data_IF_669819441568
#
_entry.id   IF_669819441568
#
_cell.length_a   1.000
_cell.length_b   1.000
_cell.length_c   1.000
_cell.angle_alpha   90.00
_cell.angle_beta   90.00
_cell.angle_gamma   90.00
#
_symmetry.space_group_name_H-M   'P 1'
#
loop_
_entity.id
_entity.type
_entity.pdbx_description
1 polymer ?
#
# COMPACT_ATOMS: atom_id res chain seq x y z
N UNK A 1 -19.08 44.73 -16.83
CA UNK A 1 -20.01 44.49 -17.72
C UNK A 1 -19.53 43.62 -19.18
N UNK A 2 -19.92 42.07 -19.30
CA UNK A 2 -20.46 41.61 -19.96
C UNK A 2 -20.35 40.31 -19.89
N UNK A 3 -21.47 40.02 -20.47
CA UNK A 3 -22.24 38.33 -20.06
C UNK A 3 -21.65 37.77 -21.15
N UNK A 4 -21.66 36.08 -20.64
CA UNK A 4 -21.48 34.88 -21.70
C UNK A 4 -21.84 33.44 -20.91
N UNK A 5 -22.91 33.27 -21.28
CA UNK A 5 -23.54 32.37 -21.96
C UNK A 5 -23.55 31.32 -21.91
N UNK A 6 -24.34 30.42 -21.11
CA UNK A 6 -24.57 29.17 -20.90
C UNK A 6 -24.84 28.02 -22.09
N UNK A 7 -23.89 27.10 -22.44
CA UNK A 7 -24.31 26.14 -23.64
C UNK A 7 -24.77 24.99 -23.02
N UNK A 8 -26.30 24.75 -22.67
CA UNK A 8 -26.68 23.20 -22.31
C UNK A 8 -27.22 22.13 -23.36
N UNK A 9 -26.31 21.36 -24.23
CA UNK A 9 -26.59 20.54 -24.71
C UNK A 9 -26.86 18.49 -23.95
N UNK A 10 -28.46 19.05 -24.49
CA UNK A 10 -29.11 17.78 -24.13
C UNK A 10 -28.87 16.82 -25.14
N UNK A 11 -28.76 15.51 -25.21
CA UNK A 11 -28.34 14.47 -26.18
C UNK A 11 -29.58 13.25 -25.70
N UNK A 12 -29.96 12.92 -26.59
CA UNK A 12 -31.44 11.99 -26.31
C UNK A 12 -30.86 10.48 -26.15
N UNK A 13 -31.74 9.72 -25.41
CA UNK A 13 -32.06 8.40 -25.43
C UNK A 13 -32.19 7.83 -26.59
N UNK A 14 -32.19 6.59 -27.23
CA UNK A 14 -32.58 5.78 -27.77
C UNK A 14 -32.51 4.21 -27.33
N UNK A 15 -33.54 3.71 -26.93
CA UNK A 15 -33.71 2.53 -26.50
C UNK A 15 -33.82 1.13 -27.35
N UNK A 16 -33.35 -0.07 -27.25
CA UNK A 16 -33.34 -1.44 -27.48
C UNK A 16 -33.82 -2.19 -27.30
N UNK A 17 -34.86 -2.53 -27.24
CA UNK A 17 -35.71 -3.93 -26.18
C UNK A 17 -35.35 -5.08 -27.45
N UNK A 18 -35.07 -5.72 -27.06
CA UNK A 18 -35.04 -6.83 -27.73
C UNK A 18 -35.50 -8.26 -26.98
N UNK A 19 -36.79 -8.84 -27.08
CA UNK A 19 -37.98 -10.03 -26.69
C UNK A 19 -37.51 -11.36 -26.53
N UNK A 20 -37.56 -11.72 -25.45
CA UNK A 20 -37.45 -12.94 -25.56
C UNK A 20 -37.88 -14.07 -26.85
N UNK A 21 -37.88 -14.96 -26.88
CA UNK A 21 -38.50 -16.62 -27.24
C UNK A 21 -37.76 -17.56 -26.57
N UNK A 22 -39.07 -17.93 -25.65
CA UNK A 22 -39.45 -19.37 -25.11
C UNK A 22 -39.63 -20.66 -25.65
N UNK A 23 -38.61 -21.41 -25.77
CA UNK A 23 -39.96 -22.88 -26.55
C UNK A 23 -39.64 -24.13 -25.65
N UNK A 24 -40.38 -24.65 -25.11
CA UNK A 24 -40.84 -25.70 -24.11
C UNK A 24 -41.00 -26.69 -25.47
N UNK A 25 -40.19 -28.16 -24.65
CA UNK A 25 -40.70 -29.29 -25.61
C UNK A 25 -40.20 -30.65 -24.58
N UNK A 26 -41.62 -31.10 -24.43
CA UNK A 26 -41.59 -32.26 -23.02
C UNK A 26 -41.22 -33.73 -23.89
N UNK A 27 -41.17 -34.41 -22.43
CA UNK A 27 -41.35 -36.14 -23.07
C UNK A 27 -40.49 -37.22 -23.61
N UNK A 28 -40.52 -37.70 -22.65
CA UNK A 28 -40.85 -39.26 -21.91
C UNK A 28 -39.99 -40.37 -22.51
N UNK A 29 -40.10 -41.51 -21.61
CA UNK A 29 -40.33 -42.82 -21.55
C UNK A 29 -38.96 -43.54 -21.99
N UNK A 30 -38.51 -44.40 -20.88
CA UNK A 30 -38.65 -45.43 -20.80
C UNK A 30 -37.85 -46.76 -21.33
N UNK A 31 -37.39 -47.99 -20.34
CA UNK A 31 -37.56 -48.91 -20.26
C UNK A 31 -35.95 -49.85 -20.79
N UNK A 32 -35.45 -50.28 -20.00
CA UNK A 32 -35.28 -51.92 -19.52
C UNK A 32 -34.40 -53.18 -19.96
N UNK A 33 -33.35 -53.44 -19.15
CA UNK A 33 -32.84 -54.67 -18.88
C UNK A 33 -31.82 -54.95 -20.21
N UNK A 34 -30.66 -55.74 -19.37
CA UNK A 34 -30.61 -56.19 -18.23
C UNK A 34 -29.08 -57.57 -18.35
N UNK A 35 -28.86 -57.42 -17.43
CA UNK A 35 -27.81 -58.41 -16.94
C UNK A 35 -26.39 -58.51 -18.01
N UNK A 36 -25.09 -58.78 -17.45
CA UNK A 36 -24.05 -59.81 -16.95
C UNK A 36 -22.36 -59.29 -16.58
N UNK A 37 -22.05 -59.72 -15.70
CA UNK A 37 -20.87 -60.12 -15.03
C UNK A 37 -19.40 -60.15 -16.15
N UNK A 38 -18.58 -59.54 -15.83
CA UNK A 38 -17.35 -59.96 -15.31
C UNK A 38 -16.43 -58.94 -14.63
N UNK A 39 -15.93 -60.16 -13.27
CA UNK A 39 -14.95 -59.45 -12.40
C UNK A 39 -13.64 -58.92 -13.10
N UNK A 40 -13.08 -57.70 -12.85
CA UNK A 40 -11.47 -57.64 -13.10
C UNK A 40 -11.28 -56.61 -11.36
N UNK A 41 -10.65 -57.26 -10.73
CA UNK A 41 -10.31 -56.84 -9.87
C UNK A 41 -8.77 -55.86 -10.31
N UNK A 42 -9.24 -54.52 -10.09
CA UNK A 42 -7.86 -53.76 -10.54
C UNK A 42 -7.74 -52.51 -9.36
N UNK A 43 -6.40 -52.73 -8.32
CA UNK A 43 -6.64 -52.19 -6.96
C UNK A 43 -6.11 -50.64 -7.86
N UNK A 44 -7.36 -49.68 -7.58
CA UNK A 44 -7.22 -48.46 -7.12
C UNK A 44 -6.78 -48.12 -5.79
N UNK A 45 -5.05 -47.62 -6.19
CA UNK A 45 -4.05 -47.05 -5.08
C UNK A 45 -5.03 -45.92 -5.00
N UNK A 46 -6.11 -45.31 -3.91
CA UNK A 46 -5.85 -44.29 -3.47
C UNK A 46 -5.06 -43.66 -3.18
N UNK A 47 -4.73 -42.47 -3.53
CA UNK A 47 -4.34 -41.37 -3.88
C UNK A 47 -4.43 -40.35 -2.70
N UNK A 48 -4.30 -40.65 -1.53
CA UNK A 48 -5.02 -39.53 -0.41
C UNK A 48 -4.75 -38.38 -0.73
N UNK A 49 -5.69 -37.44 -1.54
CA UNK A 49 -5.91 -36.22 -1.16
C UNK A 49 -4.84 -35.87 0.29
N UNK A 50 -4.05 -35.55 0.61
CA UNK A 50 -3.74 -35.08 1.67
C UNK A 50 -4.53 -33.31 1.48
N UNK A 51 -5.40 -33.24 1.92
CA UNK A 51 -6.62 -31.72 2.43
C UNK A 51 -5.43 -30.95 3.20
N UNK A 52 -4.18 -30.46 2.18
CA UNK A 52 -3.39 -29.45 2.48
C UNK A 52 -4.65 -28.81 4.08
N UNK A 53 -3.97 -28.94 4.86
CA UNK A 53 -4.13 -28.62 6.83
C UNK A 53 -4.24 -26.80 6.44
N UNK A 54 -5.21 -26.12 5.70
CA UNK A 54 -5.27 -24.00 5.28
C UNK A 54 -4.98 -23.45 6.85
N UNK A 55 -5.23 -24.09 7.53
CA UNK A 55 -5.00 -23.70 9.05
C UNK A 55 -3.48 -23.11 9.60
N UNK A 56 -2.44 -23.56 8.70
CA UNK A 56 -1.04 -22.89 9.07
C UNK A 56 -0.81 -22.38 8.11
N UNK A 57 -1.99 -21.98 6.67
CA UNK A 57 -1.41 -20.70 5.71
C UNK A 57 -1.47 -19.47 6.49
N UNK A 58 -0.13 -18.66 5.91
CA UNK A 58 -0.22 -17.42 6.27
C UNK A 58 0.10 -16.34 5.10
N UNK A 59 -0.75 -15.76 5.04
CA UNK A 59 -1.18 -14.64 3.63
C UNK A 59 -1.16 -13.60 4.80
N UNK A 60 0.58 -12.95 4.05
CA UNK A 60 0.79 -11.70 4.56
C UNK A 60 1.33 -11.02 3.33
N UNK A 61 0.91 -9.41 3.35
CA UNK A 61 1.19 -8.18 2.42
C UNK A 61 2.47 -7.90 3.00
N UNK A 62 2.96 -6.92 2.15
CA UNK A 62 4.30 -6.36 2.26
C UNK A 62 4.80 -5.24 1.37
N UNK A 63 5.75 -4.30 2.20
CA UNK A 63 6.67 -3.42 1.02
C UNK A 63 7.71 -4.23 0.51
N UNK A 64 8.26 -3.97 -0.34
CA UNK A 64 9.69 -5.02 -0.96
C UNK A 64 10.69 -4.72 0.38
N UNK A 65 11.29 -3.84 0.93
CA UNK A 65 12.48 -3.44 1.46
C UNK A 65 12.02 -2.69 2.06
N UNK A 66 12.55 -2.87 3.64
CA UNK A 66 13.13 -3.98 4.24
C UNK A 66 11.95 -5.19 4.45
N UNK A 67 11.09 -4.90 4.32
CA UNK A 67 9.91 -5.69 5.13
C UNK A 67 9.80 -6.75 4.57
N UNK A 68 9.92 -7.17 2.91
CA UNK A 68 9.61 -8.25 2.20
C UNK A 68 10.64 -9.37 2.38
N UNK A 69 12.32 -8.35 2.67
CA UNK A 69 13.47 -9.39 2.77
C UNK A 69 13.43 -9.70 4.14
N UNK A 70 12.93 -9.28 5.32
CA UNK A 70 12.86 -9.99 6.56
C UNK A 70 12.10 -10.55 6.75
N UNK A 71 10.52 -11.12 5.74
CA UNK A 71 9.73 -11.78 5.60
C UNK A 71 10.32 -13.02 4.91
N UNK A 72 11.20 -12.99 3.50
CA UNK A 72 11.62 -13.83 2.81
C UNK A 72 12.96 -15.06 4.16
N UNK A 73 13.27 -13.86 4.99
CA UNK A 73 14.44 -14.16 5.62
C UNK A 73 14.08 -15.31 6.98
N UNK A 74 13.04 -15.12 7.33
CA UNK A 74 11.90 -16.33 8.31
C UNK A 74 11.03 -16.90 7.56
N UNK A 75 10.98 -17.09 6.66
CA UNK A 75 9.88 -18.45 5.78
C UNK A 75 10.34 -19.74 6.24
N UNK A 76 11.71 -20.29 5.70
CA UNK A 76 12.33 -21.03 6.14
C UNK A 76 12.24 -21.98 7.40
N UNK A 77 12.45 -20.74 8.04
CA UNK A 77 12.42 -21.09 9.89
C UNK A 77 10.43 -21.35 10.34
N UNK A 78 9.73 -20.71 9.37
CA UNK A 78 8.36 -21.35 9.59
C UNK A 78 8.11 -22.58 9.12
N UNK A 79 8.47 -22.42 8.02
CA UNK A 79 8.02 -23.96 7.16
C UNK A 79 8.44 -25.16 7.84
N UNK A 80 9.79 -24.77 8.75
CA UNK A 80 10.17 -26.11 9.58
C UNK A 80 9.48 -26.48 10.98
N UNK A 81 8.35 -25.09 11.15
CA UNK A 81 7.30 -25.06 12.28
C UNK A 81 6.25 -25.58 12.12
N UNK A 82 6.09 -25.79 10.19
CA UNK A 82 4.42 -26.30 10.20
C UNK A 82 3.87 -25.12 9.20
N UNK A 83 4.21 -23.69 9.34
CA UNK A 83 3.81 -23.02 8.64
C UNK A 83 4.29 -22.67 7.24
N UNK A 84 2.72 -22.50 6.64
CA UNK A 84 3.27 -21.77 5.19
C UNK A 84 3.41 -20.38 4.79
N UNK A 85 3.95 -19.62 4.94
CA UNK A 85 4.08 -18.21 5.04
C UNK A 85 3.89 -17.97 3.38
N UNK A 86 3.02 -17.53 2.91
CA UNK A 86 2.78 -16.55 1.65
C UNK A 86 2.59 -15.22 1.27
N UNK A 87 3.85 -14.29 0.48
CA UNK A 87 3.92 -13.20 1.18
C UNK A 87 3.72 -12.87 -0.50
N UNK A 88 2.74 -11.31 -0.14
CA UNK A 88 2.95 -10.75 -1.51
C UNK A 88 3.27 -9.19 -1.09
N UNK A 89 4.13 -8.96 -2.33
CA UNK A 89 4.58 -7.76 -2.32
C UNK A 89 4.17 -6.40 -2.88
N UNK A 90 3.95 -5.46 -2.28
CA UNK A 90 2.92 -4.33 -3.04
C UNK A 90 4.02 -2.81 -3.35
N UNK A 91 4.21 -2.04 -3.71
CA UNK A 91 4.51 -0.98 -4.67
C UNK A 91 3.96 0.32 -3.63
N UNK A 92 2.80 0.19 -3.13
CA UNK A 92 2.23 1.10 -2.43
C UNK A 92 1.45 1.47 -0.90
N UNK A 93 1.43 2.33 -0.43
CA UNK A 93 1.47 1.91 1.33
C UNK A 93 -0.37 1.79 1.58
N UNK A 94 -1.22 1.59 0.70
CA UNK A 94 -2.87 1.71 0.95
C UNK A 94 -3.48 0.40 0.64
N UNK A 95 -3.06 -0.58 -0.14
CA UNK A 95 -3.74 -1.70 -0.76
C UNK A 95 -3.38 -2.70 0.17
N UNK A 96 -1.72 -2.84 0.96
CA UNK A 96 -1.64 -3.72 2.38
C UNK A 96 -2.53 -3.62 2.97
N UNK A 97 -3.14 -2.58 3.67
CA UNK A 97 -4.44 -2.19 4.61
C UNK A 97 -5.62 -2.73 3.62
N UNK A 98 -5.90 -2.19 2.44
CA UNK A 98 -7.34 -3.03 2.02
C UNK A 98 -7.76 -3.99 1.81
N UNK A 99 -6.15 -4.77 1.64
CA UNK A 99 -6.01 -6.74 1.64
C UNK A 99 -6.36 -7.36 2.73
N UNK A 100 -6.39 -6.54 4.17
CA UNK A 100 -6.70 -6.80 5.22
C UNK A 100 -7.69 -6.85 5.87
N UNK A 101 -7.94 -5.58 5.79
CA UNK A 101 -9.58 -5.10 5.83
C UNK A 101 -10.80 -6.02 5.11
N UNK A 102 -10.23 -6.43 4.10
CA UNK A 102 -11.13 -7.40 3.47
C UNK A 102 -11.55 -8.89 3.39
N UNK A 103 -10.21 -9.17 4.54
CA UNK A 103 -10.00 -10.67 4.81
C UNK A 103 -9.17 -11.08 3.43
N UNK A 104 -8.23 -10.92 2.59
CA UNK A 104 -7.95 -11.13 1.56
C UNK A 104 -6.31 -11.33 1.99
N UNK A 105 -6.27 -11.24 2.47
CA UNK A 105 -4.37 -11.40 3.68
C UNK A 105 -5.01 -11.42 5.18
N UNK A 106 -4.43 -12.14 5.86
CA UNK A 106 -4.16 -12.32 7.50
C UNK A 106 -3.57 -11.24 8.26
N UNK A 107 -2.38 -10.82 7.56
CA UNK A 107 -2.05 -9.60 7.92
C UNK A 107 -1.13 -9.02 6.96
N UNK A 108 -0.68 -7.61 7.29
CA UNK A 108 0.59 -6.98 6.44
C UNK A 108 1.64 -6.48 7.50
N UNK A 109 2.79 -5.84 7.04
CA UNK A 109 4.25 -5.81 7.52
C UNK A 109 4.62 -4.77 6.55
N UNK A 110 4.18 -3.58 6.65
CA UNK A 110 4.98 -2.72 5.78
C UNK A 110 5.21 -0.80 6.86
N UNK A 111 4.06 -0.82 8.13
CA UNK A 111 3.70 0.51 8.33
C UNK A 111 4.15 0.93 9.77
N UNK A 112 3.86 1.71 10.37
CA UNK A 112 4.44 2.44 11.78
C UNK A 112 2.79 2.67 12.14
N UNK A 113 2.36 2.76 13.35
CA UNK A 113 1.28 2.84 14.41
C UNK A 113 0.45 4.25 14.01
N UNK A 114 0.98 5.26 13.55
CA UNK A 114 0.47 6.79 13.48
C UNK A 114 -0.16 6.31 11.53
N UNK A 115 0.40 6.06 10.77
CA UNK A 115 -0.34 5.47 9.57
C UNK A 115 -0.92 4.81 9.89
N UNK A 116 -1.18 3.46 10.62
CA UNK A 116 -2.12 2.69 10.61
C UNK A 116 -3.64 3.38 11.24
N UNK A 117 -3.44 4.30 12.61
CA UNK A 117 -4.29 4.87 13.43
C UNK A 117 -4.74 5.75 12.06
N UNK A 118 -4.14 6.65 11.21
CA UNK A 118 -4.74 7.66 10.13
C UNK A 118 -5.64 6.38 9.25
N UNK A 119 -4.96 5.46 8.80
CA UNK A 119 -5.88 4.23 7.82
C UNK A 119 -7.61 4.03 8.05
N UNK A 120 -7.11 3.40 10.06
CA UNK A 120 -8.40 3.34 10.52
C UNK A 120 -9.20 4.15 10.79
N UNK A 121 -9.03 5.79 10.86
CA UNK A 121 -9.85 6.90 11.49
C UNK A 121 -10.59 7.11 9.90
N UNK A 122 -9.99 7.13 8.75
CA UNK A 122 -10.10 7.75 7.71
C UNK A 122 -11.09 6.62 6.46
N UNK A 123 -11.07 5.00 7.23
CA UNK A 123 -11.38 4.22 6.45
C UNK A 123 -12.56 3.83 7.29
N UNK A 124 -12.36 3.88 8.32
CA UNK A 124 -13.85 3.12 8.86
C UNK A 124 -13.20 1.72 9.29
N UNK A 125 -12.09 1.37 9.64
CA UNK A 125 -11.25 0.01 9.83
C UNK A 125 -11.31 0.09 10.96
N UNK A 126 -10.33 -1.31 11.87
CA UNK A 126 -10.31 -1.92 12.98
C UNK A 126 -8.80 -2.64 13.39
N UNK A 127 -8.17 -2.34 11.84
CA UNK A 127 -6.56 -3.21 11.81
C UNK A 127 -5.31 -3.02 13.10
N UNK A 128 -5.54 -4.15 13.83
CA UNK A 128 -4.48 -4.10 15.10
C UNK A 128 -3.51 -4.30 14.73
N UNK A 129 -2.33 -3.31 15.61
CA UNK A 129 -0.94 -4.18 15.41
C UNK A 129 -0.70 -5.47 16.04
N UNK A 130 -0.08 -6.52 15.72
CA UNK A 130 0.00 -8.11 16.15
C UNK A 130 0.98 -7.67 16.68
N UNK A 131 2.04 -7.27 16.44
CA UNK A 131 3.27 -6.74 17.31
C UNK A 131 4.21 -5.76 15.97
N UNK A 132 5.27 -5.10 17.35
CA UNK A 132 6.60 -4.09 16.81
C UNK A 132 7.40 -4.58 16.84
N UNK A 133 8.07 -4.49 15.60
CA UNK A 133 8.80 -5.45 14.67
C UNK A 133 10.39 -4.73 14.99
N UNK A 134 10.61 -3.53 14.03
CA UNK A 134 11.65 -2.71 14.52
C UNK A 134 10.94 -0.92 14.33
N UNK A 135 12.33 -0.08 14.20
CA UNK A 135 12.09 1.30 13.85
C UNK A 135 12.53 1.83 12.66
N UNK A 136 12.28 2.37 12.59
CA UNK A 136 12.59 2.85 10.49
C UNK A 136 12.54 4.98 10.75
N UNK A 137 13.43 5.03 11.15
CA UNK A 137 13.69 7.03 11.37
C UNK A 137 13.72 7.04 9.95
N UNK A 138 13.20 8.54 9.63
CA UNK A 138 13.35 9.32 8.60
C UNK A 138 14.99 10.28 8.61
N UNK A 139 15.34 10.12 7.37
CA UNK A 139 16.54 10.93 7.16
C UNK A 139 16.46 11.78 6.51
N UNK A 140 17.14 12.79 6.20
CA UNK A 140 17.25 13.94 5.75
C UNK A 140 17.84 13.83 3.94
N UNK A 141 18.07 14.33 3.33
CA UNK A 141 18.89 13.66 1.38
C UNK A 141 19.09 14.79 0.97
N UNK A 142 20.62 15.25 0.84
CA UNK A 142 20.87 15.91 0.00
C UNK A 142 21.24 15.90 -1.94
N UNK A 143 20.59 15.98 -2.90
CA UNK A 143 21.10 15.54 -3.96
C UNK A 143 22.44 17.07 -4.50
N UNK A 144 23.57 16.84 -3.70
CA UNK A 144 24.86 17.76 -4.02
C UNK A 144 24.81 18.69 -3.03
N UNK A 145 24.51 18.05 -1.59
CA UNK A 145 24.48 18.95 -0.92
C UNK A 145 24.35 18.04 0.35
N UNK A 146 25.67 18.40 1.53
CA UNK A 146 26.54 17.65 2.60
C UNK A 146 25.45 18.13 4.20
N UNK A 147 25.30 19.56 4.48
CA UNK A 147 24.50 20.28 5.13
C UNK A 147 23.47 21.17 5.26
N UNK A 148 22.18 20.71 5.99
CA UNK A 148 21.33 21.74 5.79
C UNK A 148 21.77 23.22 5.25
N UNK A 149 22.95 23.51 6.66
CA UNK A 149 23.55 25.44 6.16
C UNK A 149 23.72 25.61 5.11
N UNK A 150 24.09 24.31 3.98
CA UNK A 150 24.63 24.81 3.05
C UNK A 150 23.18 24.73 1.87
N UNK A 151 22.08 24.59 2.08
CA UNK A 151 20.96 24.85 1.38
C UNK A 151 20.69 26.42 0.86
N UNK A 152 20.56 26.43 -0.57
CA UNK A 152 20.11 27.51 -0.75
C UNK A 152 18.95 28.07 -1.46
N UNK A 153 18.62 29.24 -0.98
CA UNK A 153 16.86 29.70 -1.43
C UNK A 153 16.25 29.07 -2.43
N UNK A 154 14.92 28.79 -2.54
CA UNK A 154 14.75 28.59 -3.92
C UNK A 154 14.98 27.02 -4.02
N UNK A 155 16.04 26.29 -2.66
CA UNK A 155 15.65 24.95 -3.55
C UNK A 155 14.70 24.11 -3.14
N UNK A 156 14.27 23.12 -4.22
CA UNK A 156 13.12 22.11 -3.63
C UNK A 156 13.75 20.77 -2.63
N UNK A 157 12.57 20.84 -1.82
CA UNK A 157 12.28 20.02 -0.85
C UNK A 157 11.09 18.66 -1.12
N UNK A 158 11.17 17.38 -1.21
CA UNK A 158 9.99 16.64 -1.42
C UNK A 158 10.27 15.79 -0.23
N UNK A 159 8.90 16.07 0.60
CA UNK A 159 8.33 15.22 1.20
C UNK A 159 7.39 14.21 1.58
N UNK A 160 6.86 13.27 2.26
CA UNK A 160 5.95 12.68 2.05
C UNK A 160 4.23 13.40 2.28
N UNK A 161 3.20 12.68 1.75
CA UNK A 161 2.26 13.72 1.86
C UNK A 161 0.99 13.13 2.61
N UNK A 162 0.86 11.72 2.93
CA UNK A 162 -0.17 11.15 4.22
C UNK A 162 0.44 11.94 5.63
N UNK A 163 -0.60 12.24 6.16
CA UNK A 163 -0.54 13.22 6.94
C UNK A 163 0.38 12.82 8.67
N UNK A 164 0.50 11.01 8.67
CA UNK A 164 1.58 10.95 9.68
C UNK A 164 3.24 11.30 8.99
N UNK A 165 3.35 10.86 7.87
CA UNK A 165 4.55 11.09 7.67
C UNK A 165 5.05 12.89 6.87
N UNK A 166 3.81 13.15 6.79
CA UNK A 166 4.16 14.80 6.45
C UNK A 166 4.18 15.43 7.92
N UNK A 167 3.60 15.34 8.80
CA UNK A 167 4.02 16.07 10.60
C UNK A 167 5.73 15.31 11.02
N UNK A 168 6.01 14.32 10.29
CA UNK A 168 7.52 13.86 10.89
C UNK A 168 8.29 14.35 9.91
N UNK A 169 7.76 14.88 8.77
CA UNK A 169 9.25 15.06 7.59
C UNK A 169 9.30 16.61 8.17
N UNK A 170 8.05 17.65 8.68
CA UNK A 170 8.04 18.56 8.86
C UNK A 170 8.90 18.98 10.26
N UNK A 171 8.77 18.34 11.13
CA UNK A 171 8.97 18.61 12.34
C UNK A 171 10.84 17.98 12.06
N UNK A 172 11.12 17.19 11.70
CA UNK A 172 12.33 17.30 10.92
C UNK A 172 12.92 17.97 9.95
N UNK A 173 12.58 18.86 9.17
CA UNK A 173 13.20 20.19 8.84
C UNK A 173 13.28 21.29 9.46
N UNK A 174 11.97 21.62 10.77
CA UNK A 174 12.37 22.15 11.87
C UNK A 174 13.20 21.96 12.45
N UNK A 175 13.68 20.79 13.04
CA UNK A 175 14.43 20.38 13.92
C UNK A 175 15.98 21.08 13.10
N UNK A 176 16.30 20.59 11.58
CA UNK A 176 17.42 21.13 10.82
C UNK A 176 17.07 22.54 10.56
N UNK A 177 16.46 23.18 10.72
CA UNK A 177 16.57 24.91 11.19
C UNK A 177 15.93 25.01 9.82
N UNK A 178 15.37 24.20 8.74
CA UNK A 178 15.17 24.51 7.50
C UNK A 178 13.72 25.00 7.38
N UNK A 179 13.04 25.10 8.24
CA UNK A 179 11.20 25.90 8.41
C UNK A 179 11.49 26.33 9.63
N UNK A 180 10.33 27.20 9.79
CA UNK A 180 9.53 27.78 11.16
C UNK A 180 8.29 26.46 10.79
N UNK A 181 8.00 26.18 12.12
CA UNK A 181 6.58 25.41 12.59
C UNK A 181 5.56 26.26 13.56
N UNK A 182 4.49 26.34 14.08
CA UNK A 182 4.12 27.03 15.04
C UNK A 182 4.65 26.64 16.28
N UNK A 183 4.86 27.24 17.56
CA UNK A 183 4.99 26.98 18.78
C UNK A 183 3.99 25.29 19.37
N UNK A 184 4.73 24.59 19.99
CA UNK A 184 3.93 23.32 20.09
C UNK A 184 3.81 22.45 19.00
N UNK A 185 4.08 22.90 17.72
CA UNK A 185 4.55 21.71 16.55
C UNK A 185 4.50 20.45 16.94
N UNK A 186 3.81 18.50 17.21
CA UNK A 186 4.09 18.04 17.86
C UNK A 186 3.50 16.97 16.95
N UNK A 187 4.31 15.44 16.61
CA UNK A 187 3.68 14.49 15.89
C UNK A 187 2.17 13.98 16.68
N UNK A 188 1.83 14.31 17.64
CA UNK A 188 0.34 13.69 18.04
C UNK A 188 -1.00 14.48 17.67
N UNK A 189 -0.34 15.92 17.70
CA UNK A 189 -1.20 16.99 17.42
C UNK A 189 -1.65 17.08 15.44
N UNK A 190 -0.05 16.63 15.31
CA UNK A 190 -0.11 17.08 13.50
C UNK A 190 0.40 17.65 13.08
N UNK A 191 0.76 18.12 11.86
CA UNK A 191 1.36 19.35 11.19
C UNK A 191 1.36 19.08 9.60
N UNK A 192 0.68 20.24 8.78
CA UNK A 192 0.92 19.99 7.99
C UNK A 192 1.81 21.02 6.76
N UNK A 193 2.39 21.12 5.55
CA UNK A 193 3.09 22.48 5.14
C UNK A 193 1.98 23.67 4.89
N UNK A 194 0.75 23.49 5.31
CA UNK A 194 -0.10 24.69 5.65
C UNK A 194 0.17 25.47 6.77
N UNK A 195 0.72 25.22 8.19
CA UNK A 195 1.09 25.22 8.96
C UNK A 195 2.45 25.95 9.34
N UNK A 196 3.30 25.89 7.86
CA UNK A 196 4.53 26.39 8.12
C UNK A 196 4.38 28.12 8.00
N UNK A 197 5.29 28.28 9.05
CA UNK A 197 5.47 29.60 9.20
C UNK A 197 6.34 30.90 8.35
N UNK A 198 7.51 29.92 8.29
CA UNK A 198 8.92 30.65 7.43
C UNK A 198 9.22 29.38 6.48
N UNK A 199 9.56 29.10 5.58
CA UNK A 199 9.80 28.01 4.36
C UNK A 199 11.32 28.97 3.84
N UNK A 200 11.45 29.66 4.40
CA UNK A 200 12.71 30.52 4.17
C UNK A 200 12.80 30.26 2.58
N UNK A 201 12.20 30.44 1.99
CA UNK A 201 11.99 30.48 0.55
C UNK A 201 12.13 29.36 0.05
N UNK A 202 12.49 27.89 0.40
CA UNK A 202 12.02 26.69 0.28
C UNK A 202 11.03 26.67 -0.39
N UNK A 203 10.95 25.47 -2.01
CA UNK A 203 9.77 24.72 -2.54
C UNK A 203 9.23 23.41 -2.08
N UNK A 204 9.00 23.65 -0.93
CA UNK A 204 7.85 22.54 -0.27
C UNK A 204 7.19 21.63 -1.24
N UNK A 205 7.46 20.35 -1.34
CA UNK A 205 6.14 19.58 -1.94
C UNK A 205 6.68 17.98 -1.40
N UNK A 206 4.78 17.79 -1.50
CA UNK A 206 4.41 16.61 -1.05
C UNK A 206 4.13 15.76 -1.56
N UNK A 207 4.56 14.64 -1.49
CA UNK A 207 4.38 13.54 -2.89
C UNK A 207 3.86 12.35 -2.10
N UNK A 208 3.09 11.44 -2.54
CA UNK A 208 3.15 9.72 -1.85
C UNK A 208 4.44 9.35 -1.70
N UNK A 209 4.26 8.87 -0.10
CA UNK A 209 5.36 8.15 0.63
C UNK A 209 6.32 7.33 -0.09
N UNK A 210 6.02 6.31 -0.76
CA UNK A 210 6.52 5.62 -1.73
C UNK A 210 6.88 5.78 -2.96
N UNK A 211 6.94 6.98 -3.52
CA UNK A 211 7.09 7.77 -4.57
C UNK A 211 8.32 8.93 -4.18
N UNK A 212 8.17 9.28 -2.86
CA UNK A 212 9.92 10.47 -2.82
C UNK A 212 11.43 9.71 -2.75
N UNK A 213 11.34 9.05 -2.79
CA UNK A 213 13.09 8.63 -3.54
C UNK A 213 13.19 8.61 -4.58
N UNK A 214 12.11 8.09 -5.62
CA UNK A 214 12.32 7.78 -7.27
C UNK A 214 12.55 9.52 -7.72
N UNK A 215 11.24 10.00 -6.75
CA UNK A 215 11.32 11.39 -7.41
C UNK A 215 12.76 12.49 -7.08
N UNK A 216 12.86 12.01 -5.77
CA UNK A 216 14.23 12.95 -5.05
C UNK A 216 15.57 12.32 -6.34
N UNK A 217 15.60 10.65 -6.69
CA UNK A 217 16.91 10.62 -7.61
C UNK A 217 16.81 11.27 -8.79
N UNK A 218 15.62 11.72 -9.47
CA UNK A 218 15.11 12.63 -10.78
C UNK A 218 15.47 14.05 -10.34
N UNK A 219 15.32 14.77 -9.33
CA UNK A 219 15.40 16.08 -8.78
C UNK A 219 16.99 16.85 -8.86
N UNK A 220 16.79 17.91 -9.43
CA UNK A 220 17.81 19.00 -9.16
C UNK A 220 18.85 19.38 -8.55
N UNK A 221 20.31 19.24 -8.46
CA UNK A 221 21.52 19.36 -7.88
C UNK A 221 20.73 20.40 -7.05
N UNK A 222 20.93 20.11 -6.01
CA UNK A 222 20.85 21.39 -4.43
C UNK A 222 19.29 21.24 -3.87
N UNK A 223 18.53 20.15 -4.76
CA UNK A 223 17.32 19.06 -3.83
C UNK A 223 17.68 18.51 -2.35
N UNK A 224 16.22 18.46 -1.72
CA UNK A 224 16.62 17.94 -0.64
C UNK A 224 15.34 17.06 -0.84
N UNK A 225 15.01 16.05 -0.13
CA UNK A 225 13.94 14.84 0.16
C UNK A 225 14.23 14.51 1.96
N UNK A 226 13.28 14.39 1.97
CA UNK A 226 12.76 13.48 3.53
C UNK A 226 12.09 12.20 3.50
N UNK A 227 12.81 10.87 3.70
CA UNK A 227 12.96 9.81 3.01
C UNK A 227 13.02 8.56 4.19
N UNK A 228 12.45 7.70 4.02
CA UNK A 228 12.23 6.70 5.13
C UNK A 228 14.00 5.90 4.87
N UNK A 229 14.67 5.85 6.39
CA UNK A 229 15.84 5.23 5.55
C UNK A 229 16.08 4.54 5.28
N UNK A 230 15.00 3.55 5.04
CA UNK A 230 15.25 2.03 4.51
C UNK A 230 14.98 2.07 3.47
N UNK A 231 14.49 3.06 2.57
CA UNK A 231 14.49 3.46 1.05
C UNK A 231 15.67 3.70 0.10
N UNK A 232 16.93 3.98 0.96
CA UNK A 232 18.14 4.49 0.77
C UNK A 232 19.19 4.07 -0.55
N UNK A 233 19.09 2.90 0.05
CA UNK A 233 20.08 1.76 -0.37
C UNK A 233 20.39 2.07 -2.67
N UNK A 234 18.91 2.33 -2.88
CA UNK A 234 18.22 2.59 -4.30
C UNK A 234 18.52 4.11 -4.74
N UNK A 235 19.29 5.21 -3.87
CA UNK A 235 19.15 6.82 -4.38
C UNK A 235 20.35 7.05 -4.04
N UNK A 236 21.60 6.45 -3.35
CA UNK A 236 23.06 6.71 -3.29
C UNK A 236 24.01 6.28 -4.18
N UNK A 237 23.14 5.43 -5.24
CA UNK A 237 24.35 4.70 -6.45
C UNK A 237 23.81 5.28 -7.60
#
# INVERSE_FOLDING_TARGET
MKKILSLILTAALAGVTLTACSSNGTSSTASSNDASSADTSSAASSAAESSADTDNVIKIGATATPHGEILEFVKDKLAKEGYDLQITIYDDYVLPNNAVASGELDANYHQHTPYLNNYNEKNGTDIVPAALIHYEPFGLYGNGVEKPADVKEGASIIIPADDSNETRALLLLQQEGLIELPEGANAKDGVTTLDIKDDHGYKITTVQADTVAAQFANSDAGSLAVINGMLLPQVLT
#
